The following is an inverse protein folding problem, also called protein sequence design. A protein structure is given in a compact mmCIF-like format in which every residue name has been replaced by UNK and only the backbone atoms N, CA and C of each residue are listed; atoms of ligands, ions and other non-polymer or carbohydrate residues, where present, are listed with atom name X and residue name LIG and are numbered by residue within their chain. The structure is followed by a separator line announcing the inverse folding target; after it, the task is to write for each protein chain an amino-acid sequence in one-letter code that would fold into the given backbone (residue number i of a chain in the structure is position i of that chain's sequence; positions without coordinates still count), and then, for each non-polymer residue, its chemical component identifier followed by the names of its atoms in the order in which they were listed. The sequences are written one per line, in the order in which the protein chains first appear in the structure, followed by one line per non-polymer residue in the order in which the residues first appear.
data_IF_189452872424
#
_entry.id   IF_189452872424
#
_cell.length_a   1.000
_cell.length_b   1.000
_cell.length_c   1.000
_cell.angle_alpha   90.00
_cell.angle_beta   90.00
_cell.angle_gamma   90.00
#
_symmetry.space_group_name_H-M   'P 1'
#
loop_
_entity.id
_entity.type
_entity.pdbx_description
1 polymer ?
#
# COMPACT_ATOMS: atom_id res chain seq x y z
N UNK A 1 13.45 17.25 9.21
CA UNK A 1 13.05 16.10 9.86
C UNK A 1 11.09 16.13 9.77
N UNK A 2 10.87 17.38 9.76
CA UNK A 2 9.36 17.33 9.88
C UNK A 2 8.70 16.72 9.05
N UNK A 3 9.18 16.96 7.60
CA UNK A 3 8.82 15.86 6.33
C UNK A 3 9.04 14.12 6.69
N UNK A 4 10.15 14.01 6.81
CA UNK A 4 9.98 12.65 6.93
C UNK A 4 9.43 12.15 8.14
N UNK A 5 9.24 13.18 9.53
CA UNK A 5 7.89 12.37 10.43
C UNK A 5 6.54 12.60 9.96
N UNK A 6 6.11 13.70 8.65
CA UNK A 6 4.75 13.11 7.84
C UNK A 6 5.03 12.34 7.55
N UNK A 7 5.80 11.63 6.85
CA UNK A 7 5.77 10.63 5.96
C UNK A 7 6.01 9.44 6.72
N UNK A 8 6.49 8.86 7.62
CA UNK A 8 6.02 7.75 8.51
C UNK A 8 4.95 7.35 9.26
N UNK A 9 4.14 8.98 9.67
CA UNK A 9 2.79 8.96 9.91
C UNK A 9 1.84 8.09 8.92
N UNK A 10 2.20 8.67 7.80
CA UNK A 10 1.16 8.31 6.70
C UNK A 10 1.21 6.58 6.40
N UNK A 11 2.63 6.56 6.06
CA UNK A 11 2.68 4.88 5.97
C UNK A 11 2.40 3.86 7.13
N UNK A 12 3.02 4.48 8.19
CA UNK A 12 2.09 3.79 9.54
C UNK A 12 0.26 3.59 9.25
N UNK A 13 -0.22 4.81 9.29
CA UNK A 13 -1.56 4.21 8.71
C UNK A 13 -2.09 3.55 7.63
N UNK A 14 -0.91 3.67 6.75
CA UNK A 14 -1.29 2.67 5.11
C UNK A 14 -0.98 1.87 5.60
N UNK A 15 -0.35 1.29 6.56
CA UNK A 15 0.19 -0.06 6.94
C UNK A 15 -1.05 -1.00 7.68
N UNK A 16 -1.36 0.01 8.80
CA UNK A 16 -2.43 -0.52 9.79
C UNK A 16 -4.23 -0.87 9.19
N UNK A 17 -4.19 0.18 7.76
CA UNK A 17 -5.68 -0.14 6.93
C UNK A 17 -5.11 -1.48 6.26
N UNK A 18 -4.18 -1.61 5.72
CA UNK A 18 -3.66 -2.81 5.05
C UNK A 18 -3.65 -4.05 5.85
N UNK A 19 -2.79 -4.11 7.10
CA UNK A 19 -3.24 -5.92 7.87
C UNK A 19 -4.57 -5.47 8.50
N UNK A 20 -5.14 -4.54 8.66
CA UNK A 20 -6.90 -4.79 8.85
C UNK A 20 -7.48 -5.20 7.75
N UNK A 21 -7.21 -5.20 6.48
CA UNK A 21 -8.40 -5.62 5.65
C UNK A 21 -7.81 -7.25 5.00
N UNK A 22 -6.26 -7.41 5.41
CA UNK A 22 -5.43 -9.06 5.48
C UNK A 22 -6.20 -9.70 5.84
N UNK A 23 -6.91 -8.77 7.57
CA UNK A 23 -7.53 -9.50 8.30
C UNK A 23 -9.27 -9.85 7.57
N UNK A 24 -9.81 -9.14 7.00
CA UNK A 24 -10.84 -9.61 6.72
C UNK A 24 -10.72 -10.27 5.31
N UNK A 25 -10.13 -10.15 4.56
CA UNK A 25 -9.52 -11.22 3.55
C UNK A 25 -9.48 -12.79 4.50
N UNK A 26 -8.59 -12.81 5.27
CA UNK A 26 -8.53 -14.41 6.11
C UNK A 26 -10.10 -14.62 6.51
N UNK A 27 -10.61 -14.02 7.35
CA UNK A 27 -12.00 -13.90 7.41
C UNK A 27 -13.39 -14.10 6.23
N UNK A 28 -12.61 -13.91 5.13
CA UNK A 28 -13.79 -14.63 3.99
C UNK A 28 -13.35 -15.58 3.25
N UNK A 29 -12.25 -16.27 3.67
CA UNK A 29 -11.40 -17.24 2.89
C UNK A 29 -11.91 -18.36 4.26
N UNK A 30 -11.81 -18.09 5.70
CA UNK A 30 -12.45 -19.03 6.22
C UNK A 30 -14.23 -19.21 6.24
N UNK A 31 -14.51 -18.24 5.72
CA UNK A 31 -16.07 -18.65 5.79
C UNK A 31 -16.08 -18.80 4.25
N UNK A 32 -15.63 -19.11 3.44
CA UNK A 32 -15.29 -19.73 1.86
C UNK A 32 -15.17 -21.44 2.26
N UNK A 33 -13.88 -21.34 3.01
CA UNK A 33 -13.63 -22.52 3.42
C UNK A 33 -14.60 -23.85 4.00
N UNK A 34 -15.53 -23.00 5.04
CA UNK A 34 -16.32 -23.73 6.09
C UNK A 34 -17.57 -23.90 4.71
N UNK A 35 -17.71 -23.06 3.94
CA UNK A 35 -19.19 -23.40 2.89
C UNK A 35 -18.88 -24.17 1.66
N UNK A 36 -17.41 -24.39 1.71
CA UNK A 36 -17.49 -25.82 0.90
C UNK A 36 -17.08 -27.12 1.33
N UNK A 37 -16.84 -26.61 2.64
CA UNK A 37 -17.04 -28.47 3.29
C UNK A 37 -18.21 -28.74 3.49
N UNK A 38 -19.30 -27.24 3.98
CA UNK A 38 -20.52 -27.47 4.23
C UNK A 38 -21.17 -28.15 2.89
N UNK A 39 -21.17 -27.84 1.86
CA UNK A 39 -22.03 -27.70 1.13
C UNK A 39 -23.05 -26.52 0.85
N UNK A 40 -22.64 -25.51 1.61
CA UNK A 40 -23.27 -24.07 1.84
C UNK A 40 -23.37 -22.95 1.57
N UNK A 41 -23.02 -23.18 -0.26
CA UNK A 41 -23.04 -22.11 -1.26
C UNK A 41 -24.53 -22.19 -1.56
N UNK A 42 -25.14 -21.04 -1.56
CA UNK A 42 -26.44 -21.01 -2.64
C UNK A 42 -26.51 -20.80 -4.01
N UNK A 43 -27.48 -20.94 -4.60
CA UNK A 43 -27.68 -21.19 -5.96
C UNK A 43 -28.04 -20.02 -7.19
N UNK A 44 -28.08 -18.78 -6.35
CA UNK A 44 -27.84 -17.55 -6.99
C UNK A 44 -26.47 -16.81 -7.33
N UNK A 45 -26.70 -15.84 -8.64
CA UNK A 45 -25.29 -15.04 -9.15
C UNK A 45 -24.41 -14.64 -7.52
N UNK A 46 -25.20 -14.33 -6.73
CA UNK A 46 -24.16 -13.44 -5.65
C UNK A 46 -23.77 -14.60 -4.59
N UNK A 47 -24.50 -16.23 -4.38
CA UNK A 47 -24.27 -16.93 -3.40
C UNK A 47 -23.80 -18.07 -3.95
N UNK A 48 -23.39 -18.41 -5.21
CA UNK A 48 -22.40 -19.45 -5.59
C UNK A 48 -21.13 -19.13 -5.07
N UNK A 49 -20.81 -20.53 -5.27
CA UNK A 49 -19.32 -21.29 -5.39
C UNK A 49 -18.59 -19.94 -6.14
N UNK A 50 -18.96 -20.06 -7.13
CA UNK A 50 -17.88 -19.34 -8.09
C UNK A 50 -17.87 -17.92 -7.55
N UNK A 51 -19.02 -17.05 -8.00
CA UNK A 51 -19.31 -15.31 -7.11
C UNK A 51 -18.56 -15.63 -5.51
N UNK A 52 -18.59 -16.12 -4.88
CA UNK A 52 -17.31 -16.25 -3.73
C UNK A 52 -16.07 -16.07 -4.15
N UNK A 53 -15.48 -17.06 -4.91
CA UNK A 53 -14.25 -17.02 -5.67
C UNK A 53 -13.38 -15.91 -6.42
N UNK A 54 -14.41 -15.36 -7.11
CA UNK A 54 -14.60 -14.01 -7.94
C UNK A 54 -14.47 -12.77 -6.59
N UNK A 55 -15.35 -12.81 -5.62
CA UNK A 55 -15.09 -11.65 -4.35
C UNK A 55 -13.76 -11.95 -3.31
N UNK A 56 -13.51 -13.07 -3.24
CA UNK A 56 -12.51 -13.14 -2.66
C UNK A 56 -10.87 -12.96 -3.94
N UNK A 57 -10.51 -12.85 -4.77
CA UNK A 57 -9.92 -12.65 -5.72
C UNK A 57 -9.94 -11.45 -5.89
N UNK A 58 -10.95 -10.29 -6.53
CA UNK A 58 -11.25 -9.21 -6.26
C UNK A 58 -10.45 -8.24 -5.51
N UNK A 59 -10.81 -8.94 -3.45
CA UNK A 59 -9.70 -8.29 -2.55
C UNK A 59 -8.51 -9.01 -2.36
N UNK A 60 -8.15 -10.05 -2.91
CA UNK A 60 -6.75 -10.17 -2.99
C UNK A 60 -5.78 -9.02 -4.13
N UNK A 61 -6.53 -9.08 -5.14
CA UNK A 61 -6.09 -7.97 -6.38
C UNK A 61 -6.40 -6.41 -5.54
N UNK A 62 -7.44 -6.22 -5.18
CA UNK A 62 -7.13 -5.02 -4.00
C UNK A 62 -6.02 -4.84 -3.70
N UNK A 63 -5.86 -5.80 -2.47
CA UNK A 63 -4.99 -5.62 -1.69
C UNK A 63 -3.35 -5.76 -1.98
N UNK A 64 -2.89 -6.55 -3.17
CA UNK A 64 -1.85 -6.42 -4.20
C UNK A 64 -1.75 -4.88 -4.65
N UNK A 65 -2.70 -4.44 -5.16
CA UNK A 65 -2.44 -3.00 -5.87
C UNK A 65 -2.00 -2.31 -4.52
N UNK A 66 -2.66 -1.95 -3.89
CA UNK A 66 -2.62 -1.00 -2.72
C UNK A 66 -1.18 -1.32 -1.91
N UNK A 67 -0.69 -2.57 -1.57
CA UNK A 67 0.56 -2.96 -1.41
C UNK A 67 1.90 -1.99 -2.48
N UNK A 68 1.28 -2.54 -3.82
CA UNK A 68 2.39 -2.02 -4.73
C UNK A 68 2.14 -0.26 -4.59
N UNK A 69 1.28 -0.03 -4.87
CA UNK A 69 1.01 1.67 -4.17
C UNK A 69 2.03 2.16 -3.40
N UNK A 70 1.65 1.83 -1.98
CA UNK A 70 2.75 2.33 -0.92
C UNK A 70 4.25 1.85 -1.11
N UNK A 71 4.45 1.01 -2.13
CA UNK A 71 5.82 0.77 -2.15
C UNK A 71 6.30 2.03 -2.96
N UNK A 72 5.29 1.91 -3.97
CA UNK A 72 5.92 3.53 -4.74
C UNK A 72 5.97 4.49 -4.61
N UNK A 73 4.62 4.77 -3.84
CA UNK A 73 5.13 6.08 -2.87
C UNK A 73 6.34 6.25 -2.16
N UNK A 74 6.38 5.49 -1.13
CA UNK A 74 7.83 5.40 -0.72
C UNK A 74 8.73 5.61 -1.38
N UNK A 75 9.27 4.77 -2.64
CA UNK A 75 10.22 4.88 -3.79
C UNK A 75 10.10 6.32 -3.94
N UNK A 76 9.37 7.18 -4.46
CA UNK A 76 9.12 8.51 -4.85
C UNK A 76 9.40 9.05 -4.22
N UNK A 77 8.84 9.06 -2.82
CA UNK A 77 9.07 10.35 -1.58
C UNK A 77 10.41 9.83 -1.63
N UNK A 78 11.36 9.13 -1.23
CA UNK A 78 12.91 8.78 -1.18
C UNK A 78 13.67 9.73 -2.41
N UNK A 79 13.75 9.44 -3.42
CA UNK A 79 13.44 10.05 -5.08
C UNK A 79 13.75 11.52 -4.65
N UNK A 80 12.71 12.11 -4.14
CA UNK A 80 12.16 13.74 -3.93
C UNK A 80 13.35 13.96 -2.96
N UNK A 81 13.63 13.63 -1.34
CA UNK A 81 14.41 13.95 -0.61
C UNK A 81 15.98 13.87 -1.18
N UNK A 82 16.25 12.78 -1.87
CA UNK A 82 17.70 12.84 -2.53
C UNK A 82 18.23 14.48 -3.77
N UNK A 83 16.50 14.26 -4.40
CA UNK A 83 16.71 15.56 -5.58
C UNK A 83 16.98 16.79 -5.03
N UNK A 84 15.82 16.79 -3.59
CA UNK A 84 16.04 18.20 -2.88
C UNK A 84 17.45 18.17 -2.20
N UNK A 85 17.76 17.78 -1.60
CA UNK A 85 19.33 17.23 -0.94
C UNK A 85 20.27 18.12 -2.03
N UNK A 86 20.48 16.94 -2.68
CA UNK A 86 21.23 17.55 -4.64
C UNK A 86 21.55 18.75 -4.77
N UNK A 87 19.98 19.18 -4.87
CA UNK A 87 19.58 20.65 -5.47
C UNK A 87 20.09 21.59 -4.43
N UNK A 88 20.00 21.55 -2.99
CA UNK A 88 20.72 22.33 -1.45
C UNK A 88 21.87 22.38 -1.80
N UNK A 89 22.81 21.32 -2.23
CA UNK A 89 24.28 21.09 -1.95
C UNK A 89 24.59 22.39 -3.65
N UNK A 90 23.96 22.18 -4.48
CA UNK A 90 24.60 22.46 -5.64
C UNK A 90 24.55 24.11 -5.41
N UNK A 91 23.32 24.41 -5.23
CA UNK A 91 23.36 25.96 -4.73
C UNK A 91 24.29 26.28 -3.48
N UNK A 92 24.53 25.68 -2.94
CA UNK A 92 25.71 26.20 -1.74
C UNK A 92 27.11 26.13 -2.36
N UNK A 93 27.35 25.02 -3.11
CA UNK A 93 29.06 25.11 -3.73
C UNK A 93 28.75 26.48 -4.91
N UNK A 94 27.84 26.65 -5.18
CA UNK A 94 27.59 27.83 -6.32
C UNK A 94 28.08 29.23 -5.13
N UNK A 95 27.27 29.61 -4.32
CA UNK A 95 27.10 30.49 -3.37
C UNK A 95 28.85 30.77 -2.73
N UNK A 96 29.65 29.54 -2.39
CA UNK A 96 30.73 29.66 -2.12
C UNK A 96 31.76 29.43 -3.02
N UNK A 97 31.53 29.90 -4.62
CA UNK A 97 32.22 29.64 -5.35
C UNK A 97 32.42 31.49 -5.66
N UNK A 98 31.34 31.98 -5.46
CA UNK A 98 31.22 33.41 -5.68
C UNK A 98 31.67 34.10 -4.27
N UNK A 99 31.33 33.81 -3.06
CA UNK A 99 32.32 34.49 -2.43
C UNK A 99 33.92 34.74 -2.19
N UNK A 100 34.29 33.68 -3.20
CA UNK A 100 35.67 33.49 -3.19
C UNK A 100 36.46 34.25 -4.36
N UNK A 101 35.52 34.97 -4.81
CA UNK A 101 36.20 35.49 -6.47
C UNK A 101 35.64 37.08 -5.86
#
# INVERSE_FOLDING_TARGET
MEKIRELSILLQTGIEEYEEQQKVLQQERLKYMRLSLTSGFGNTEDTSQESWLVHLKDMEETLNVRRNTMRQAIKNAAAEIVRQELAEQAVAEKAAAEEKK
#
